data_IF_572667913629
#
_entry.id   IF_572667913629
#
_cell.length_a   1.000
_cell.length_b   1.000
_cell.length_c   1.000
_cell.angle_alpha   90.00
_cell.angle_beta   90.00
_cell.angle_gamma   90.00
#
_symmetry.space_group_name_H-M   'P 1'
#
loop_
_entity.id
_entity.type
_entity.pdbx_description
1 polymer ?
#
# COMPACT_ATOMS: atom_id res chain seq x y z
N UNK A 1 -10.06 22.54 -39.70
CA UNK A 1 -9.08 22.67 -38.99
C UNK A 1 -9.30 23.76 -37.70
N UNK A 2 -9.04 23.11 -37.10
CA UNK A 2 -9.43 24.13 -35.60
C UNK A 2 -7.91 24.95 -35.25
N UNK A 3 -7.89 26.20 -35.66
CA UNK A 3 -6.51 26.44 -35.24
C UNK A 3 -6.43 26.77 -33.86
N UNK A 4 -5.15 25.77 -33.35
CA UNK A 4 -4.74 25.81 -31.90
C UNK A 4 -4.26 27.48 -31.70
N UNK A 5 -4.85 27.68 -30.92
CA UNK A 5 -4.44 29.11 -30.35
C UNK A 5 -3.01 28.61 -29.03
N UNK A 6 -2.40 29.49 -29.56
CA UNK A 6 -0.69 29.82 -29.28
C UNK A 6 -1.10 29.41 -27.23
N UNK A 7 -1.59 29.69 -26.92
CA UNK A 7 -1.58 28.94 -25.66
C UNK A 7 -1.89 27.53 -24.81
N UNK A 8 -2.76 26.96 -26.34
CA UNK A 8 -2.44 25.69 -25.97
C UNK A 8 -2.45 24.45 -26.79
N UNK A 9 -1.25 24.83 -27.54
CA UNK A 9 -0.18 24.10 -28.10
C UNK A 9 1.05 23.53 -27.29
N UNK A 10 1.26 22.89 -26.88
CA UNK A 10 2.30 22.54 -26.32
C UNK A 10 3.93 22.23 -27.05
N UNK A 11 4.18 22.97 -27.67
CA UNK A 11 5.00 23.35 -28.61
C UNK A 11 5.36 25.33 -28.98
N UNK A 12 4.33 25.45 -28.16
CA UNK A 12 4.12 27.14 -28.49
C UNK A 12 5.12 27.66 -27.61
N UNK A 13 5.71 28.57 -27.88
CA UNK A 13 6.52 29.19 -26.77
C UNK A 13 5.44 30.25 -25.46
N UNK A 14 4.17 30.20 -26.32
CA UNK A 14 3.15 31.09 -25.78
C UNK A 14 2.37 29.75 -24.75
N UNK A 15 2.66 28.85 -24.61
CA UNK A 15 1.89 27.39 -24.15
C UNK A 15 1.65 28.22 -22.60
N UNK A 16 0.56 28.23 -22.35
CA UNK A 16 -0.16 28.35 -20.90
C UNK A 16 -0.46 27.19 -20.35
N UNK A 17 -0.08 26.14 -19.23
CA UNK A 17 -0.54 25.36 -18.49
C UNK A 17 -1.48 25.34 -18.00
N UNK A 18 -2.44 26.43 -17.89
CA UNK A 18 -3.28 26.74 -16.90
C UNK A 18 -4.77 26.40 -18.06
N UNK A 19 -4.84 27.37 -19.47
CA UNK A 19 -5.37 26.84 -19.75
C UNK A 19 -5.81 25.71 -20.52
N UNK A 20 -4.09 25.09 -21.16
CA UNK A 20 -4.38 23.74 -21.86
C UNK A 20 -5.04 23.17 -20.94
N UNK A 21 -4.75 22.47 -19.25
CA UNK A 21 -5.51 21.54 -18.31
C UNK A 21 -6.84 22.03 -18.73
N UNK A 22 -7.64 23.11 -18.81
CA UNK A 22 -9.15 23.55 -18.66
C UNK A 22 -9.73 23.10 -19.84
N UNK A 23 -8.93 23.14 -21.30
CA UNK A 23 -9.32 22.75 -21.99
C UNK A 23 -9.72 21.29 -22.09
N UNK A 24 -11.04 20.74 -22.81
CA UNK A 24 -11.11 19.45 -22.74
C UNK A 24 -10.68 18.82 -24.32
N UNK A 25 -10.05 19.44 -25.35
CA UNK A 25 -9.62 19.08 -26.21
C UNK A 25 -8.06 18.93 -26.39
N UNK A 26 -7.33 19.05 -25.78
CA UNK A 26 -6.08 19.28 -25.59
C UNK A 26 -5.62 18.02 -26.51
N UNK A 27 -4.69 18.43 -27.32
CA UNK A 27 -4.37 16.75 -27.88
C UNK A 27 -2.73 16.85 -27.60
N UNK A 28 -2.79 15.87 -26.76
CA UNK A 28 -1.53 15.63 -26.26
C UNK A 28 -0.34 14.97 -27.45
N UNK A 29 1.12 15.15 -27.89
CA UNK A 29 1.81 14.35 -29.08
C UNK A 29 1.90 13.39 -28.49
N UNK A 30 2.11 12.89 -27.50
CA UNK A 30 1.90 11.14 -27.23
C UNK A 30 1.09 10.43 -26.22
N UNK A 31 -0.11 10.61 -26.93
CA UNK A 31 -1.25 10.09 -26.17
C UNK A 31 -1.25 8.63 -25.71
N UNK A 32 0.23 7.90 -25.72
CA UNK A 32 0.19 6.40 -25.61
C UNK A 32 1.30 6.17 -24.39
N UNK A 33 1.31 7.26 -24.29
CA UNK A 33 2.63 7.37 -22.80
C UNK A 33 2.23 7.48 -21.74
N UNK A 34 2.80 6.41 -20.87
CA UNK A 34 2.09 6.16 -19.50
C UNK A 34 2.53 7.08 -18.94
N UNK A 35 1.58 7.65 -18.20
CA UNK A 35 1.70 8.99 -17.45
C UNK A 35 2.26 8.82 -15.92
N UNK A 36 3.51 9.34 -15.57
CA UNK A 36 4.62 9.18 -14.87
C UNK A 36 3.85 9.71 -13.33
N UNK A 37 3.65 8.60 -11.92
CA UNK A 37 3.05 8.88 -11.32
C UNK A 37 3.38 9.96 -10.24
N UNK A 38 4.97 10.99 -10.49
CA UNK A 38 4.88 11.88 -9.66
C UNK A 38 6.70 12.68 -10.48
N UNK A 39 6.83 13.87 -9.55
CA UNK A 39 7.50 14.43 -10.42
C UNK A 39 8.72 13.86 -10.01
N UNK A 40 8.83 13.21 -9.06
CA UNK A 40 10.26 12.43 -8.99
C UNK A 40 10.75 11.34 -9.86
N UNK A 41 10.05 10.62 -10.44
CA UNK A 41 9.85 9.84 -12.09
C UNK A 41 10.26 10.89 -13.27
N UNK A 42 9.85 12.09 -13.32
CA UNK A 42 9.79 13.21 -13.93
C UNK A 42 11.70 13.69 -14.19
N UNK A 43 12.06 13.73 -12.96
CA UNK A 43 13.42 14.36 -12.67
C UNK A 43 14.60 13.08 -12.96
N UNK A 44 13.81 11.78 -13.65
CA UNK A 44 15.14 10.92 -14.34
C UNK A 44 15.06 11.20 -15.40
N UNK A 45 14.56 12.14 -16.13
CA UNK A 45 13.80 12.39 -17.73
C UNK A 45 14.81 13.90 -18.06
N UNK A 46 15.07 14.50 -16.85
CA UNK A 46 16.20 15.50 -17.32
C UNK A 46 17.53 15.26 -17.06
N UNK A 47 18.19 16.65 -17.90
CA UNK A 47 19.78 16.59 -18.50
C UNK A 47 20.07 16.02 -17.28
N UNK A 48 21.70 15.88 -17.01
CA UNK A 48 22.54 15.62 -15.77
C UNK A 48 22.97 16.66 -15.24
N UNK A 49 23.14 17.76 -15.79
CA UNK A 49 23.27 19.14 -15.42
C UNK A 49 21.95 20.26 -15.29
N UNK A 50 20.65 19.80 -15.16
CA UNK A 50 19.84 20.62 -14.11
C UNK A 50 19.73 20.07 -13.00
N UNK A 51 19.72 21.43 -12.71
CA UNK A 51 19.44 21.64 -10.83
C UNK A 51 18.27 20.72 -10.11
N UNK A 52 17.75 20.41 -10.70
CA UNK A 52 16.63 18.86 -10.32
C UNK A 52 16.77 17.55 -10.35
N UNK A 53 17.99 17.51 -11.22
CA UNK A 53 18.27 16.16 -11.59
C UNK A 53 18.55 15.29 -10.32
N UNK A 54 18.83 14.33 -10.74
CA UNK A 54 18.53 13.20 -9.61
C UNK A 54 20.03 12.90 -9.27
N UNK A 55 20.87 12.86 -8.59
CA UNK A 55 22.08 12.27 -8.21
C UNK A 55 22.81 10.70 -8.72
N UNK A 56 23.55 10.36 -9.56
CA UNK A 56 23.60 9.22 -10.32
C UNK A 56 23.23 7.87 -8.48
N UNK A 57 23.97 7.96 -7.60
CA UNK A 57 23.73 7.01 -7.00
C UNK A 57 22.03 7.20 -6.56
N UNK A 58 21.48 7.81 -6.67
CA UNK A 58 19.92 7.70 -6.16
C UNK A 58 19.71 6.65 -7.46
N UNK A 59 19.70 6.90 -8.88
CA UNK A 59 19.38 6.44 -10.00
C UNK A 59 19.49 4.97 -10.13
N UNK A 60 20.87 4.95 -9.37
CA UNK A 60 20.95 3.27 -9.26
C UNK A 60 20.47 2.68 -8.43
N UNK A 61 20.24 3.05 -7.54
CA UNK A 61 19.76 2.89 -5.78
C UNK A 61 17.88 2.54 -6.47
N UNK A 62 16.83 3.13 -7.06
CA UNK A 62 16.24 2.55 -7.72
C UNK A 62 16.09 1.83 -9.07
N UNK A 63 16.97 1.70 -9.80
CA UNK A 63 17.71 0.51 -10.64
C UNK A 63 17.35 -0.94 -10.08
N UNK A 64 18.09 -0.54 -8.75
CA UNK A 64 18.10 -1.72 -8.03
C UNK A 64 17.32 -2.83 -7.47
N UNK A 65 16.13 -1.63 -7.16
CA UNK A 65 14.81 -2.51 -6.67
C UNK A 65 13.52 -2.58 -7.27
N UNK A 66 14.19 -2.83 -8.79
CA UNK A 66 13.26 -3.41 -10.02
C UNK A 66 13.66 -5.06 -10.13
N UNK A 67 15.11 -5.53 -10.03
CA UNK A 67 15.82 -6.74 -10.15
C UNK A 67 15.76 -7.66 -9.02
N UNK A 68 15.82 -7.42 -7.72
CA UNK A 68 15.48 -8.17 -6.53
C UNK A 68 14.63 -8.75 -6.37
N UNK A 69 13.39 -8.60 -7.14
CA UNK A 69 12.06 -9.63 -6.51
C UNK A 69 12.08 -10.85 -7.77
N UNK A 70 12.73 -11.21 -8.40
CA UNK A 70 12.45 -12.60 -8.93
C UNK A 70 13.09 -13.96 -8.81
N UNK A 71 14.05 -13.69 -7.33
CA UNK A 71 14.89 -15.01 -7.08
C UNK A 71 15.15 -15.04 -6.00
N UNK A 72 14.28 -15.78 -5.19
CA UNK A 72 14.92 -16.13 -3.68
C UNK A 72 14.35 -17.82 -3.79
N UNK A 73 14.93 -18.80 -3.66
CA UNK A 73 15.06 -20.37 -3.23
C UNK A 73 14.07 -21.05 -2.38
N UNK A 74 13.22 -21.19 -2.52
CA UNK A 74 12.48 -22.10 -1.26
C UNK A 74 13.34 -22.80 -0.31
N UNK A 75 13.95 -22.30 0.48
CA UNK A 75 14.48 -23.44 1.59
C UNK A 75 13.32 -24.05 2.49
N UNK A 76 12.66 -25.43 2.15
CA UNK A 76 12.26 -26.46 2.94
C UNK A 76 13.06 -26.69 4.03
N UNK A 77 12.40 -25.84 5.75
CA UNK A 77 12.34 -27.35 6.67
C UNK A 77 11.46 -26.53 7.32
N UNK A 78 10.26 -27.64 7.73
CA UNK A 78 8.52 -27.04 8.35
C UNK A 78 8.59 -28.16 9.10
N UNK A 79 9.66 -29.41 9.94
CA UNK A 79 9.16 -30.16 10.90
C UNK A 79 10.40 -30.69 11.49
N UNK A 80 11.10 -29.53 11.76
CA UNK A 80 12.27 -29.42 13.15
C UNK A 80 12.13 -28.51 13.97
N UNK A 81 11.25 -27.52 14.15
CA UNK A 81 11.21 -26.16 14.72
C UNK A 81 9.88 -26.25 15.87
N UNK A 82 9.54 -27.38 16.16
CA UNK A 82 8.46 -27.91 17.32
C UNK A 82 8.71 -28.09 18.94
N UNK A 83 10.17 -28.76 18.96
CA UNK A 83 10.70 -28.89 19.85
C UNK A 83 11.76 -27.78 20.84
N UNK A 84 12.14 -26.96 20.33
CA UNK A 84 12.78 -25.75 20.93
C UNK A 84 11.93 -24.43 20.82
N UNK A 85 10.72 -24.01 21.65
CA UNK A 85 10.94 -22.62 21.98
C UNK A 85 11.73 -22.26 23.02
N UNK A 86 12.43 -21.60 22.71
CA UNK A 86 13.15 -20.27 24.07
C UNK A 86 12.09 -19.29 23.94
N UNK A 87 11.56 -19.75 25.55
CA UNK A 87 10.73 -18.65 26.00
C UNK A 87 11.69 -16.98 25.43
N UNK A 88 11.42 -16.28 24.97
CA UNK A 88 12.10 -15.36 24.88
C UNK A 88 11.47 -14.67 25.77
N UNK A 89 11.96 -14.49 27.69
CA UNK A 89 11.96 -13.91 28.37
C UNK A 89 12.79 -12.66 28.07
N UNK A 90 11.84 -12.04 27.86
CA UNK A 90 12.90 -10.23 27.74
C UNK A 90 13.24 -10.03 28.49
N UNK A 91 14.66 -10.33 29.35
CA UNK A 91 15.22 -10.03 30.62
C UNK A 91 15.41 -8.41 30.64
N UNK A 92 14.00 -7.69 31.48
CA UNK A 92 14.51 -6.99 32.04
C UNK A 92 14.95 -5.31 31.76
N UNK A 93 14.72 -5.19 30.33
CA UNK A 93 15.41 -3.30 30.40
C UNK A 93 14.35 -2.87 30.86
N UNK A 94 14.19 -1.94 31.36
CA UNK A 94 12.94 -1.26 32.14
C UNK A 94 12.47 -0.31 30.97
N UNK A 95 11.66 -0.14 30.44
CA UNK A 95 11.11 -0.05 29.03
C UNK A 95 10.97 1.40 29.58
N UNK A 96 12.01 2.51 28.61
CA UNK A 96 11.68 3.90 29.09
C UNK A 96 10.65 4.81 28.53
N UNK A 97 9.47 3.96 27.78
CA UNK A 97 8.67 4.45 27.61
C UNK A 97 7.32 4.44 28.14
N UNK A 98 8.32 4.86 29.58
CA UNK A 98 6.81 5.29 30.89
C UNK A 98 5.83 6.29 30.71
N UNK A 99 5.93 7.24 29.55
CA UNK A 99 4.87 7.88 28.75
C UNK A 99 5.08 7.79 27.33
N UNK A 100 4.20 7.73 26.41
CA UNK A 100 4.45 7.93 25.01
C UNK A 100 2.94 7.25 24.01
N UNK A 101 2.90 6.89 23.08
CA UNK A 101 1.90 6.64 22.04
C UNK A 101 1.94 4.91 22.06
N UNK A 102 2.85 4.51 21.96
CA UNK A 102 3.48 3.12 22.05
C UNK A 102 2.89 2.01 23.17
N UNK A 103 3.00 3.17 24.59
CA UNK A 103 2.08 2.47 25.54
C UNK A 103 0.18 2.70 25.49
N UNK A 104 0.05 3.51 25.03
CA UNK A 104 -1.34 3.54 24.75
C UNK A 104 -1.58 2.23 23.94
N UNK A 105 -0.84 1.83 22.58
CA UNK A 105 -1.19 0.67 21.64
C UNK A 105 -0.72 -0.60 23.00
N UNK A 106 0.31 -0.46 23.60
CA UNK A 106 0.19 -1.84 24.48
C UNK A 106 -1.22 -1.59 25.91
N UNK A 107 -1.75 -0.65 26.41
CA UNK A 107 -2.74 -0.83 26.98
C UNK A 107 -4.07 -1.21 26.27
N UNK A 108 -4.20 -1.51 25.48
CA UNK A 108 -4.89 -2.01 24.22
C UNK A 108 -5.05 -3.58 23.91
N UNK A 109 -3.92 -4.21 24.40
CA UNK A 109 -3.92 -5.46 24.17
C UNK A 109 -5.14 -6.26 24.76
N UNK A 110 -5.13 -7.43 24.05
CA UNK A 110 -6.27 -8.20 24.95
C UNK A 110 -7.86 -7.20 24.43
N UNK A 111 -7.94 -6.13 23.99
CA UNK A 111 -9.30 -5.13 23.62
C UNK A 111 -9.15 -5.47 21.99
N UNK A 112 -10.35 -5.19 21.49
CA UNK A 112 -11.08 -5.11 19.93
C UNK A 112 -10.38 -4.13 19.46
N UNK A 113 -9.56 -3.97 18.36
CA UNK A 113 -9.09 -3.07 17.72
C UNK A 113 -9.92 -2.62 16.20
N UNK A 114 -9.36 -1.21 16.02
CA UNK A 114 -9.87 -1.12 14.35
C UNK A 114 -8.48 -0.43 14.54
N UNK A 115 -8.11 -1.27 13.28
CA UNK A 115 -6.25 -1.22 12.42
C UNK A 115 -6.76 -0.51 11.07
N UNK A 116 -6.67 1.28 10.92
CA UNK A 116 -6.61 1.68 9.87
C UNK A 116 -5.26 1.33 8.25
N UNK A 117 -5.49 0.66 7.36
CA UNK A 117 -4.12 0.56 6.46
C UNK A 117 -4.23 1.31 5.57
N UNK A 118 -2.83 1.07 4.81
CA UNK A 118 -2.54 1.56 3.51
C UNK A 118 -1.97 1.06 2.41
N UNK A 119 -2.00 1.68 0.88
CA UNK A 119 -0.89 1.10 0.49
C UNK A 119 0.02 2.23 0.14
N UNK A 120 0.66 1.73 -0.93
CA UNK A 120 1.61 3.28 -1.25
C UNK A 120 1.68 4.63 -1.06
N UNK A 121 0.18 4.92 -1.74
CA UNK A 121 -0.74 6.08 -1.74
C UNK A 121 -1.91 6.42 -1.01
N UNK A 122 -2.55 5.46 -0.65
CA UNK A 122 -3.70 6.01 -0.15
C UNK A 122 -4.21 4.79 1.24
N UNK A 123 -5.06 5.49 1.81
CA UNK A 123 -5.85 4.12 2.59
C UNK A 123 -6.25 3.00 1.94
N UNK A 124 -6.31 2.11 2.35
CA UNK A 124 -6.29 0.94 1.85
C UNK A 124 -7.94 0.74 2.10
N UNK A 125 -8.38 0.45 3.43
CA UNK A 125 -9.22 0.06 4.17
C UNK A 125 -8.74 -0.52 5.53
N UNK A 126 -9.88 -0.66 6.49
CA UNK A 126 -10.20 -1.00 7.93
C UNK A 126 -10.23 -2.77 8.48
N UNK A 127 -9.21 -2.83 9.20
CA UNK A 127 -9.28 -4.36 9.99
C UNK A 127 -9.13 -4.13 11.70
N UNK A 128 -10.54 -4.87 11.78
CA UNK A 128 -10.61 -4.86 13.15
C UNK A 128 -10.61 -6.30 13.84
N UNK A 129 -9.86 -6.70 14.82
CA UNK A 129 -9.87 -7.41 15.41
C UNK A 129 -9.51 -7.44 17.23
N UNK A 130 -9.34 -8.88 17.70
CA UNK A 130 -8.35 -8.66 18.78
C UNK A 130 -7.00 -8.47 19.40
N UNK A 131 -6.43 -7.34 19.49
CA UNK A 131 -5.11 -7.08 19.79
C UNK A 131 -4.32 -8.00 20.48
N UNK A 132 -3.63 -9.11 19.96
CA UNK A 132 -2.72 -9.85 20.93
C UNK A 132 -1.11 -9.55 20.81
N UNK A 133 -0.79 -8.29 20.09
CA UNK A 133 0.91 -8.51 20.15
C UNK A 133 1.18 -7.15 19.41
N UNK A 134 1.53 -6.63 19.95
CA UNK A 134 2.60 -5.00 19.74
C UNK A 134 3.98 -4.78 19.78
N UNK A 135 4.88 -4.46 18.70
CA UNK A 135 5.99 -4.23 19.27
C UNK A 135 6.44 -2.39 18.63
N UNK A 136 7.48 -2.32 18.92
CA UNK A 136 7.92 -0.56 18.48
C UNK A 136 8.25 -0.24 17.17
N UNK A 137 7.96 -0.94 16.47
CA UNK A 137 7.21 -0.61 14.92
C UNK A 137 5.70 -0.22 14.33
N UNK A 138 5.15 -0.74 15.87
CA UNK A 138 3.56 -1.07 15.38
C UNK A 138 3.55 -2.10 14.52
N UNK A 139 4.65 -3.17 14.28
CA UNK A 139 4.11 -4.71 14.13
C UNK A 139 2.76 -4.99 15.10
N UNK A 140 1.75 -5.52 14.33
CA UNK A 140 0.32 -5.78 15.26
C UNK A 140 0.11 -7.05 14.63
N UNK A 141 -0.53 -7.95 16.00
CA UNK A 141 -0.91 -9.39 15.78
C UNK A 141 -2.14 -9.56 16.32
N UNK A 142 -2.98 -9.52 15.51
CA UNK A 142 -4.72 -9.56 15.39
C UNK A 142 -5.37 -10.84 15.59
N UNK A 143 -6.39 -11.46 16.47
CA UNK A 143 -6.98 -12.54 16.11
C UNK A 143 -8.40 -12.51 15.95
N UNK A 144 -9.13 -13.45 15.34
CA UNK A 144 -10.44 -13.06 15.06
C UNK A 144 -10.75 -11.60 14.00
N UNK A 145 -9.90 -11.27 13.11
CA UNK A 145 -9.85 -10.23 12.40
C UNK A 145 -10.86 -10.05 11.36
N UNK A 146 -11.58 -9.17 11.36
CA UNK A 146 -12.43 -8.62 9.79
C UNK A 146 -11.92 -7.58 9.07
N UNK A 147 -11.58 -7.98 7.73
CA UNK A 147 -11.32 -7.03 7.23
C UNK A 147 -11.58 -6.13 5.58
N UNK A 148 -11.89 -4.71 5.90
CA UNK A 148 -13.13 -4.26 5.32
C UNK A 148 -11.90 -3.56 4.28
N UNK A 149 -11.68 -3.59 2.63
CA UNK A 149 -10.97 -2.88 2.29
C UNK A 149 -11.82 -2.34 0.57
N UNK A 150 -11.10 -1.50 -0.27
CA UNK A 150 -11.71 -1.18 -1.75
C UNK A 150 -10.45 -1.60 -2.61
N UNK A 151 -10.75 -2.89 -3.42
CA UNK A 151 -9.39 -3.14 -3.99
C UNK A 151 -9.16 -2.81 -5.51
N UNK A 152 -7.74 -2.68 -5.50
CA UNK A 152 -7.48 -1.42 -6.88
C UNK A 152 -8.58 -1.58 -8.01
N UNK A 153 -7.99 -1.01 -8.32
CA UNK A 153 -8.80 -0.83 -9.72
C UNK A 153 -8.73 -1.82 -11.10
N UNK A 154 -7.33 -2.25 -11.28
CA UNK A 154 -6.85 -4.00 -11.72
C UNK A 154 -7.34 -4.72 -11.36
N UNK A 155 -8.36 -4.75 -9.88
CA UNK A 155 -7.98 -6.15 -9.45
C UNK A 155 -9.49 -6.60 -9.94
N UNK A 156 -10.77 -5.38 -9.54
CA UNK A 156 -12.07 -4.91 -9.55
C UNK A 156 -12.22 -5.10 -11.00
N UNK A 157 -11.34 -5.05 -11.89
CA UNK A 157 -11.87 -5.85 -13.59
C UNK A 157 -12.03 -6.94 -13.44
N UNK A 158 -11.24 -7.87 -13.18
CA UNK A 158 -10.96 -9.41 -13.48
C UNK A 158 -12.63 -10.04 -12.64
N UNK A 159 -13.03 -9.27 -12.11
CA UNK A 159 -14.26 -9.92 -11.58
C UNK A 159 -14.97 -10.93 -12.77
N UNK A 160 -14.71 -11.78 -13.42
CA UNK A 160 -15.70 -12.41 -14.18
C UNK A 160 -16.66 -13.23 -13.57
N UNK A 161 -18.15 -13.19 -13.56
CA UNK A 161 -19.26 -14.19 -13.23
C UNK A 161 -18.90 -15.18 -11.88
N UNK A 162 -18.22 -15.36 -11.58
CA UNK A 162 -17.90 -16.19 -10.21
C UNK A 162 -17.15 -15.39 -9.43
N UNK A 163 -17.90 -15.14 -8.32
CA UNK A 163 -17.09 -13.90 -7.08
C UNK A 163 -15.86 -14.11 -6.22
N UNK A 164 -15.01 -15.07 -6.81
CA UNK A 164 -13.73 -15.62 -6.62
C UNK A 164 -12.45 -13.82 -6.71
N UNK A 165 -12.41 -13.03 -5.84
CA UNK A 165 -11.51 -12.02 -6.04
C UNK A 165 -10.36 -12.93 -5.58
N UNK A 166 -9.21 -12.77 -6.94
CA UNK A 166 -7.87 -12.89 -6.83
C UNK A 166 -7.33 -11.69 -6.20
N UNK A 167 -6.94 -11.80 -4.79
CA UNK A 167 -5.57 -10.79 -4.35
C UNK A 167 -4.05 -10.64 -5.06
N UNK A 168 -4.09 -9.94 -6.08
CA UNK A 168 -2.71 -9.73 -6.39
C UNK A 168 -1.53 -9.63 -5.52
N UNK A 169 -2.17 -8.91 -4.53
CA UNK A 169 -1.05 -8.06 -3.97
C UNK A 169 -0.16 -8.72 -2.59
N UNK A 170 -0.62 -10.64 -2.72
CA UNK A 170 0.32 -11.17 -1.69
C UNK A 170 0.29 -12.03 -2.36
N UNK A 171 1.48 -13.01 -2.95
CA UNK A 171 2.47 -14.12 -3.51
C UNK A 171 1.71 -15.21 -2.55
N UNK A 172 0.36 -15.34 -2.09
CA UNK A 172 -0.20 -16.14 -1.84
C UNK A 172 -1.82 -16.58 -2.35
N UNK A 173 -1.42 -16.92 -3.14
CA UNK A 173 -2.84 -17.89 -4.19
C UNK A 173 -3.70 -18.51 -3.05
N UNK A 174 -4.00 -18.36 -2.22
CA UNK A 174 -5.11 -19.23 -1.38
C UNK A 174 -6.21 -18.93 -1.57
N UNK A 175 -7.42 -19.22 -2.14
CA UNK A 175 -8.58 -18.85 -2.25
C UNK A 175 -9.25 -18.63 -0.96
N UNK A 176 -9.33 -17.22 -0.71
CA UNK A 176 -9.80 -16.70 0.45
C UNK A 176 -11.37 -17.10 0.84
N UNK A 177 -11.62 -18.44 1.84
CA UNK A 177 -13.00 -18.80 1.26
C UNK A 177 -13.58 -17.47 2.45
N UNK A 178 -14.63 -17.03 1.55
CA UNK A 178 -15.85 -16.12 2.38
C UNK A 178 -15.67 -14.54 2.04
N UNK A 179 -14.89 -14.26 0.88
CA UNK A 179 -15.28 -12.76 0.49
C UNK A 179 -16.53 -12.60 0.18
N UNK A 180 -16.75 -11.46 0.89
CA UNK A 180 -18.06 -10.81 0.24
C UNK A 180 -17.91 -9.25 -0.09
N UNK A 181 -18.67 -9.10 -1.29
CA UNK A 181 -18.48 -7.87 -2.10
C UNK A 181 -19.98 -6.95 -1.46
N UNK A 182 -19.67 -6.06 -1.36
CA UNK A 182 -20.44 -5.23 -1.29
C UNK A 182 -20.76 -3.43 -1.94
N UNK A 183 -21.81 -3.69 -2.82
CA UNK A 183 -21.18 -1.63 -3.11
C UNK A 183 -21.69 -0.94 -2.66
N UNK A 184 -20.79 0.14 -2.02
CA UNK A 184 -20.89 1.16 -1.14
C UNK A 184 -21.88 2.21 -1.84
N UNK A 185 -21.96 2.93 -1.02
CA UNK A 185 -23.68 4.14 -1.57
C UNK A 185 -22.85 4.85 -2.52
N UNK A 186 -21.62 4.98 -2.67
CA UNK A 186 -20.84 5.95 -3.62
C UNK A 186 -20.65 5.27 -5.48
N UNK A 187 -20.87 3.38 -5.41
CA UNK A 187 -20.47 2.85 -6.12
C UNK A 187 -19.18 2.12 -6.32
N UNK A 188 -18.53 2.37 -5.51
CA UNK A 188 -17.05 1.76 -4.83
C UNK A 188 -17.19 -0.17 -4.39
N UNK A 189 -16.67 -0.56 -4.76
CA UNK A 189 -16.88 -2.05 -4.38
C UNK A 189 -16.06 -2.10 -3.28
N UNK A 190 -16.50 -2.47 -1.83
CA UNK A 190 -16.27 -2.98 -1.10
C UNK A 190 -15.94 -4.74 -0.49
N UNK A 191 -15.00 -4.41 -0.37
CA UNK A 191 -14.40 -6.53 -0.13
C UNK A 191 -14.12 -6.65 1.51
N UNK A 192 -15.09 -7.55 1.70
CA UNK A 192 -14.78 -7.84 3.15
C UNK A 192 -14.30 -9.56 3.12
N UNK A 193 -13.32 -9.71 4.35
CA UNK A 193 -12.54 -10.79 4.39
C UNK A 193 -12.77 -11.16 5.87
N UNK A 194 -12.47 -12.44 6.39
CA UNK A 194 -11.90 -12.84 7.78
C UNK A 194 -11.11 -13.46 7.90
N UNK A 195 -10.36 -13.33 9.19
CA UNK A 195 -8.96 -14.18 8.88
C UNK A 195 -8.93 -14.82 10.42
N UNK A 196 -8.89 -15.38 11.05
CA UNK A 196 -8.45 -16.33 12.43
C UNK A 196 -7.32 -15.54 13.01
N UNK A 197 -6.19 -15.43 12.48
CA UNK A 197 -5.31 -14.89 13.14
C UNK A 197 -4.73 -14.05 11.82
N UNK A 198 -4.36 -12.35 11.90
CA UNK A 198 -3.54 -11.99 11.02
C UNK A 198 -1.96 -10.99 11.48
N UNK A 199 -1.13 -10.84 10.83
CA UNK A 199 0.20 -9.87 11.44
C UNK A 199 0.41 -8.77 10.10
N UNK A 200 -0.02 -7.36 10.66
CA UNK A 200 0.83 -6.50 10.07
C UNK A 200 1.35 -5.99 10.43
N UNK A 201 1.94 -5.16 8.91
CA UNK A 201 3.71 -4.94 8.90
C UNK A 201 2.83 -3.14 9.57
N UNK A 202 4.32 -2.78 10.38
CA UNK A 202 3.68 -1.37 11.12
C UNK A 202 4.01 -0.40 9.82
N UNK A 203 4.57 -0.54 8.92
CA UNK A 203 4.91 0.41 7.53
C UNK A 203 3.21 0.91 6.76
N UNK A 204 2.63 -0.48 7.17
CA UNK A 204 1.39 -0.03 6.49
C UNK A 204 0.07 -0.08 7.66
N UNK A 205 0.44 0.67 8.68
CA UNK A 205 -0.21 1.04 9.90
C UNK A 205 -0.83 2.05 9.78
N UNK A 206 -1.75 2.79 9.34
CA UNK A 206 -1.85 4.52 9.58
C UNK A 206 -2.26 4.69 11.37
N UNK A 207 -3.42 4.17 11.95
CA UNK A 207 -3.84 4.81 12.99
C UNK A 207 -4.85 3.25 13.42
N UNK A 208 -4.61 3.31 15.08
CA UNK A 208 -5.10 2.26 15.38
C UNK A 208 -5.70 2.62 16.65
N UNK A 209 -7.01 2.29 16.54
CA UNK A 209 -7.89 2.96 18.04
C UNK A 209 -8.50 1.68 18.57
N UNK A 210 -9.13 1.62 19.74
CA UNK A 210 -10.66 0.72 20.20
C UNK A 210 -11.54 0.77 19.53
N UNK A 211 -11.95 -0.22 19.03
CA UNK A 211 -13.00 -0.70 18.34
C UNK A 211 -14.31 -0.50 19.33
N UNK A 212 -15.64 -0.30 19.02
CA UNK A 212 -16.76 -0.02 19.86
C UNK A 212 -17.16 -1.68 20.09
#
# INVERSE_FOLDING_TARGET
MAELDGATDIYSPNFNPREALLCAQLRVPYPDVQPLNNLAECRRLLPRDARDALPEAKLRALQRTCVRDAHAPPVAHEEAARAAAPAVRSRGRPDPLGHGPLQLAKRLLGSRVCVVTRHRNCVRGTCTGLLMAVDRHLNLLLFEAEDVFVPAHDAAARTGETGELLDASAGIARAVRGMHGTHSSHGQLLVRRRFGQVLFRGESVVLVFAAP
#
